data_IF_147916461556
#
_entry.id   IF_147916461556
#
_cell.length_a   1.000
_cell.length_b   1.000
_cell.length_c   1.000
_cell.angle_alpha   90.00
_cell.angle_beta   90.00
_cell.angle_gamma   90.00
#
_symmetry.space_group_name_H-M   'P 1'
#
loop_
_entity.id
_entity.type
_entity.pdbx_description
1 polymer ?
#
# COMPACT_ATOMS: atom_id res chain seq x y z
N UNK A 1 -18.85 5.17 17.51
CA UNK A 1 -17.93 4.54 18.22
C UNK A 1 -16.93 5.39 17.47
N UNK A 2 -15.86 5.72 18.51
CA UNK A 2 -14.35 6.39 17.95
C UNK A 2 -13.97 5.46 17.59
N UNK A 3 -13.27 6.06 15.72
CA UNK A 3 -12.56 4.57 15.34
C UNK A 3 -11.13 5.45 16.04
N UNK A 4 -10.73 4.99 17.04
CA UNK A 4 -9.20 4.76 17.57
C UNK A 4 -7.62 4.72 16.72
N UNK A 5 -8.55 5.14 14.77
CA UNK A 5 -7.61 4.76 13.75
C UNK A 5 -6.53 5.98 14.14
N UNK A 6 -5.28 5.94 13.94
CA UNK A 6 -4.21 7.06 13.91
C UNK A 6 -4.80 7.52 12.58
N UNK A 7 -4.57 9.20 12.55
CA UNK A 7 -4.44 10.05 10.93
C UNK A 7 -3.60 9.05 9.90
N UNK A 8 -4.15 8.66 8.78
CA UNK A 8 -3.67 8.33 7.72
C UNK A 8 -1.91 8.67 7.42
N UNK A 9 -1.84 9.56 7.36
CA UNK A 9 -0.55 10.08 7.35
C UNK A 9 0.43 9.66 8.51
N UNK A 10 -0.24 9.96 9.45
CA UNK A 10 1.29 9.90 10.91
C UNK A 10 1.28 8.26 10.58
N UNK A 11 0.29 7.37 10.54
CA UNK A 11 0.16 5.95 10.07
C UNK A 11 1.35 5.71 9.11
N UNK A 12 1.46 6.48 8.01
CA UNK A 12 2.33 6.18 7.04
C UNK A 12 3.77 6.09 6.99
N UNK A 13 3.74 7.82 7.99
CA UNK A 13 5.54 7.88 8.22
C UNK A 13 6.03 6.85 9.08
N UNK A 14 5.02 6.03 10.40
CA UNK A 14 5.22 5.37 11.25
C UNK A 14 5.74 4.17 10.45
N UNK A 15 5.28 3.63 9.25
CA UNK A 15 5.46 2.34 8.56
C UNK A 15 6.98 2.37 7.80
N UNK A 16 7.42 4.12 7.11
CA UNK A 16 8.26 4.56 6.12
C UNK A 16 9.50 4.40 7.16
N UNK A 17 9.48 4.85 8.81
CA UNK A 17 10.18 5.07 9.50
C UNK A 17 10.75 3.65 9.86
N UNK A 18 10.09 2.53 9.76
CA UNK A 18 10.05 1.05 10.64
C UNK A 18 10.41 0.49 9.33
N UNK A 19 10.44 0.92 7.77
CA UNK A 19 11.13 -0.04 6.74
C UNK A 19 12.28 0.70 6.84
N UNK A 20 12.69 2.32 7.02
CA UNK A 20 14.26 2.36 7.03
C UNK A 20 14.89 1.74 7.99
N UNK A 21 14.61 1.93 9.40
CA UNK A 21 15.10 1.53 10.35
C UNK A 21 15.87 -0.64 9.97
N UNK A 22 14.55 -0.95 8.63
CA UNK A 22 14.91 -1.84 8.51
C UNK A 22 16.05 -2.64 7.26
N UNK A 23 16.29 -1.37 6.30
CA UNK A 23 17.03 -0.73 5.31
C UNK A 23 16.32 -1.06 4.13
N UNK A 24 14.43 -1.30 4.58
CA UNK A 24 13.37 -1.55 3.50
C UNK A 24 13.67 -0.11 2.62
N UNK A 25 13.55 -0.48 1.06
CA UNK A 25 13.31 1.02 0.21
C UNK A 25 11.66 1.33 0.44
N UNK A 26 11.46 2.26 0.64
CA UNK A 26 9.86 3.03 0.87
C UNK A 26 9.55 4.08 0.92
N UNK A 27 9.40 4.09 -0.66
CA UNK A 27 8.76 5.88 -1.23
C UNK A 27 7.23 6.03 -1.02
N UNK A 28 6.50 7.15 -0.95
CA UNK A 28 5.46 7.28 -1.17
C UNK A 28 5.22 8.35 -2.37
N UNK A 29 4.62 7.13 -3.51
CA UNK A 29 3.83 7.75 -5.22
C UNK A 29 3.24 8.99 -4.72
N UNK A 30 2.09 8.98 -3.83
CA UNK A 30 1.06 9.69 -4.36
C UNK A 30 0.26 10.00 -2.90
N UNK A 31 0.46 11.04 -2.59
CA UNK A 31 -0.42 11.77 -0.74
C UNK A 31 -1.99 11.81 -1.03
N UNK A 32 -2.22 11.14 0.00
CA UNK A 32 -4.04 11.12 -0.09
C UNK A 32 -4.29 12.22 1.37
N UNK A 33 -5.66 11.98 1.66
CA UNK A 33 -6.23 12.52 3.49
C UNK A 33 -5.49 12.33 4.06
N UNK A 34 -5.12 12.94 4.42
CA UNK A 34 -3.87 13.01 5.82
C UNK A 34 -4.45 11.85 7.25
N UNK A 35 -5.87 12.21 7.27
CA UNK A 35 -6.92 11.71 8.04
C UNK A 35 -7.54 10.42 8.49
N UNK A 36 -8.43 10.05 6.49
CA UNK A 36 -8.71 9.12 6.17
C UNK A 36 -8.44 8.21 5.57
N UNK A 37 -7.83 8.65 4.54
CA UNK A 37 -7.42 7.62 3.28
C UNK A 37 -7.02 7.00 3.03
N UNK A 38 -7.76 5.97 2.13
CA UNK A 38 -7.31 4.78 1.76
C UNK A 38 -5.77 4.53 1.57
N UNK A 39 -5.28 3.25 1.75
CA UNK A 39 -3.37 3.15 1.28
C UNK A 39 -3.69 1.99 0.58
N UNK A 40 -2.99 2.00 -0.92
CA UNK A 40 -2.02 1.25 -1.89
C UNK A 40 -0.88 1.50 -1.15
N UNK A 41 -0.43 -0.23 -1.49
CA UNK A 41 1.00 -0.23 -1.73
C UNK A 41 1.62 -1.23 -3.05
N UNK A 42 2.37 -1.00 -3.13
CA UNK A 42 2.94 -1.33 -4.33
C UNK A 42 4.19 -1.95 -3.82
N UNK A 43 4.14 -3.79 -4.06
CA UNK A 43 5.51 -3.85 -3.82
C UNK A 43 6.37 -4.83 -5.06
N UNK A 44 7.63 -3.98 -4.84
CA UNK A 44 7.91 -4.39 -6.40
C UNK A 44 9.10 -5.27 -6.46
N UNK A 45 9.10 -6.63 -6.59
CA UNK A 45 9.96 -8.26 -6.50
C UNK A 45 11.35 -7.34 -7.32
N UNK A 46 12.12 -6.79 -7.50
CA UNK A 46 12.84 -6.57 -8.03
C UNK A 46 13.24 -7.48 -9.17
N UNK A 47 12.27 -8.07 -10.59
CA UNK A 47 12.65 -9.04 -11.22
C UNK A 47 11.21 -8.31 -12.48
N UNK A 48 10.93 -7.11 -12.08
CA UNK A 48 9.97 -6.54 -13.05
C UNK A 48 8.81 -6.75 -12.34
N UNK A 49 8.26 -8.02 -11.80
CA UNK A 49 6.91 -8.26 -11.24
C UNK A 49 6.82 -7.43 -9.95
N UNK A 50 5.39 -7.66 -9.71
CA UNK A 50 4.84 -6.47 -8.57
C UNK A 50 3.61 -6.68 -7.88
N UNK A 51 3.95 -6.98 -6.59
CA UNK A 51 2.52 -7.30 -5.95
C UNK A 51 1.49 -6.02 -5.23
N UNK A 52 -0.07 -5.81 -5.67
CA UNK A 52 -0.07 -4.52 -5.57
C UNK A 52 -1.21 -4.88 -4.50
N UNK A 53 -1.73 -4.01 -2.98
CA UNK A 53 -2.25 -4.62 -2.49
C UNK A 53 -3.33 -2.92 -1.60
N UNK A 54 -4.30 -3.11 -1.53
CA UNK A 54 -5.25 -2.52 -0.41
C UNK A 54 -5.95 -2.41 0.66
N UNK A 55 -6.55 -1.48 1.47
CA UNK A 55 -6.89 -1.87 2.46
C UNK A 55 -8.21 -2.26 2.28
N UNK A 56 -9.33 -3.78 2.89
CA UNK A 56 -10.63 -3.94 3.36
C UNK A 56 -11.22 -3.96 4.39
N UNK A 57 -12.56 -3.68 5.00
CA UNK A 57 -12.43 -4.30 5.87
C UNK A 57 -13.47 -5.49 5.67
N UNK A 58 -13.08 -6.37 6.57
CA UNK A 58 -14.29 -7.78 6.53
C UNK A 58 -15.27 -7.80 7.43
N UNK A 59 -16.05 -8.65 7.49
CA UNK A 59 -17.48 -8.51 8.23
C UNK A 59 -17.21 -7.97 9.63
N UNK A 60 -16.27 -8.77 9.95
CA UNK A 60 -16.06 -8.10 11.84
C UNK A 60 -15.64 -6.62 11.78
N UNK A 61 -15.12 -5.99 10.61
CA UNK A 61 -14.86 -4.37 10.56
C UNK A 61 -13.64 -3.93 10.58
N UNK A 62 -12.60 -5.46 10.75
CA UNK A 62 -11.12 -5.26 10.85
C UNK A 62 -10.61 -4.88 9.23
N UNK A 63 -9.70 -4.32 9.18
CA UNK A 63 -8.89 -3.97 8.36
C UNK A 63 -7.91 -5.21 8.20
N UNK A 64 -7.84 -5.32 6.55
CA UNK A 64 -6.96 -6.89 6.18
C UNK A 64 -6.35 -6.08 4.62
N UNK A 65 -5.23 -6.21 4.48
CA UNK A 65 -4.34 -6.61 3.10
C UNK A 65 -5.49 -7.37 2.09
N UNK A 66 -5.61 -6.94 1.06
CA UNK A 66 -6.15 -7.77 0.38
C UNK A 66 -5.66 -6.99 -1.43
N UNK A 67 -5.03 -7.97 -2.45
CA UNK A 67 -4.29 -8.08 -3.63
C UNK A 67 -5.61 -7.30 -4.47
N UNK A 68 -4.90 -5.77 -4.84
CA UNK A 68 -5.76 -4.78 -5.74
C UNK A 68 -5.94 -5.18 -7.04
N UNK A 69 -4.76 -6.36 -7.62
CA UNK A 69 -4.64 -6.84 -8.82
C UNK A 69 -4.45 -8.74 -8.78
N UNK A 70 -5.05 -9.68 -9.45
CA UNK A 70 -5.06 -10.85 -9.56
C UNK A 70 -3.39 -11.15 -9.38
N UNK A 71 -3.28 -12.38 -8.78
CA UNK A 71 -2.34 -13.07 -8.63
C UNK A 71 -1.47 -13.84 -9.65
N UNK A 72 -1.92 -14.49 -10.57
CA UNK A 72 -2.08 -14.90 -11.97
C UNK A 72 -2.60 -14.66 -12.93
N UNK A 73 -1.78 -14.17 -14.05
CA UNK A 73 -0.64 -14.02 -13.82
C UNK A 73 0.39 -13.11 -12.94
N UNK A 74 1.13 -12.99 -12.67
CA UNK A 74 1.61 -11.94 -11.82
C UNK A 74 1.70 -10.98 -11.99
N UNK A 75 1.65 -9.72 -11.65
CA UNK A 75 1.16 -8.39 -12.32
C UNK A 75 2.86 -8.09 -12.42
N UNK A 76 3.22 -7.04 -13.63
CA UNK A 76 4.35 -6.66 -14.07
C UNK A 76 3.79 -5.17 -13.06
N UNK A 77 5.65 -4.52 -12.97
CA UNK A 77 5.27 -3.23 -12.85
C UNK A 77 4.48 -2.36 -13.74
N UNK A 78 4.70 -2.26 -14.99
CA UNK A 78 3.55 -1.47 -15.79
C UNK A 78 2.17 -1.80 -15.41
N UNK A 79 1.61 -3.08 -14.99
CA UNK A 79 0.20 -3.11 -14.93
C UNK A 79 -0.03 -2.67 -13.28
N UNK A 80 0.88 -2.77 -12.58
CA UNK A 80 0.25 -1.94 -11.39
C UNK A 80 0.44 -0.46 -11.79
N UNK A 81 1.25 0.17 -12.08
CA UNK A 81 1.71 1.65 -12.33
C UNK A 81 0.19 1.91 -13.44
N UNK A 82 -0.34 1.33 -14.62
CA UNK A 82 -1.35 1.72 -14.79
C UNK A 82 -2.48 1.79 -14.18
N UNK A 83 -2.70 0.79 -12.79
CA UNK A 83 -3.92 0.72 -12.15
C UNK A 83 -3.89 1.53 -11.53
N UNK A 84 -2.40 2.14 -10.68
CA UNK A 84 -2.48 3.35 -9.38
C UNK A 84 -2.63 4.55 -10.00
N UNK A 85 -2.56 4.69 -11.73
CA UNK A 85 -2.92 6.33 -12.39
C UNK A 85 -3.87 6.20 -12.60
N UNK A 86 -4.39 5.23 -13.11
CA UNK A 86 -5.74 5.32 -13.25
C UNK A 86 -7.44 5.18 -11.93
N UNK A 87 -6.23 4.84 -10.66
CA UNK A 87 -6.98 4.85 -9.49
C UNK A 87 -6.98 6.32 -8.65
N UNK A 88 -5.57 6.81 -8.94
CA UNK A 88 -5.01 7.91 -8.28
C UNK A 88 -6.13 9.39 -8.88
N UNK A 89 -6.66 9.34 -9.84
CA UNK A 89 -7.10 9.91 -10.48
C UNK A 89 -8.35 9.98 -10.45
N UNK A 90 -9.25 8.74 -9.97
CA UNK A 90 -10.23 8.87 -9.60
C UNK A 90 -10.44 9.00 -7.79
N UNK A 91 -9.71 9.30 -7.04
CA UNK A 91 -9.72 9.11 -5.65
C UNK A 91 -8.64 9.56 -5.65
N UNK A 92 -8.38 11.12 -5.16
CA UNK A 92 -7.32 12.32 -4.75
C UNK A 92 -7.22 11.93 -3.61
N UNK A 93 -8.02 11.28 -2.41
CA UNK A 93 -7.80 11.00 -1.30
C UNK A 93 -6.96 9.38 -0.57
N UNK A 94 -6.43 9.13 -2.04
CA UNK A 94 -6.03 7.60 -1.97
C UNK A 94 -4.27 8.08 -1.72
N UNK A 95 -4.02 7.09 -0.42
CA UNK A 95 -2.00 7.18 -0.85
C UNK A 95 -1.15 6.15 -1.77
N UNK A 96 -0.63 6.21 -2.14
CA UNK A 96 0.43 5.01 -3.00
C UNK A 96 1.46 5.11 -2.27
N UNK A 97 1.94 4.06 -2.00
CA UNK A 97 3.37 3.54 -1.03
C UNK A 97 4.00 2.66 -2.00
N UNK A 98 5.26 2.48 -2.39
CA UNK A 98 5.79 1.93 -2.92
C UNK A 98 6.94 1.17 -2.00
N UNK A 99 7.69 0.10 -2.61
CA UNK A 99 8.21 -0.48 -1.68
C UNK A 99 9.15 -2.07 -2.38
N UNK A 100 10.39 -1.39 -2.26
CA UNK A 100 11.42 -2.57 -2.91
C UNK A 100 11.47 -3.77 -1.88
N UNK A 101 11.11 -5.13 -2.19
CA UNK A 101 11.47 -6.19 -1.66
C UNK A 101 10.93 -7.60 -2.17
N UNK A 102 12.22 -8.26 -2.12
CA UNK A 102 12.05 -9.43 -3.38
C UNK A 102 11.61 -10.93 -2.95
N UNK A 103 10.94 -10.43 -1.93
CA UNK A 103 10.40 -11.82 -1.59
C UNK A 103 8.60 -11.63 -1.37
N UNK A 104 8.37 -9.85 -1.76
CA UNK A 104 6.93 -9.28 -2.56
C UNK A 104 6.14 -9.12 -0.58
N UNK A 105 7.01 -9.14 0.51
CA UNK A 105 6.61 -9.26 1.50
C UNK A 105 6.09 -7.43 2.11
N UNK A 106 4.85 -7.57 2.61
CA UNK A 106 4.24 -6.32 3.15
C UNK A 106 4.77 -5.78 4.68
N UNK A 107 5.59 -4.69 4.58
CA UNK A 107 6.21 -4.47 5.88
C UNK A 107 4.72 -3.51 6.45
N UNK A 108 3.65 -3.04 6.24
CA UNK A 108 2.33 -2.40 7.11
C UNK A 108 1.65 -3.66 7.63
N UNK A 109 1.81 -4.84 7.36
CA UNK A 109 0.56 -5.85 7.86
C UNK A 109 1.07 -6.15 9.24
N UNK A 110 0.38 -5.82 10.42
CA UNK A 110 0.28 -6.33 11.32
C UNK A 110 0.77 -7.93 11.95
N UNK A 111 2.41 -8.10 12.37
CA UNK A 111 2.95 -9.08 13.04
C UNK A 111 2.21 -9.81 14.20
#
# INVERSE_FOLDING_TARGET
MSDDRLPTALWVQAGLAQCSGQGISAMVLHKGDPHTGVVLVKIATLDGACRLLTQQRDMEGKLRWVDALPKDPTPSETDADAYITRTSARDPDLWVIEIEDRNGANPFDPK
#
